data_IF_041106891327
#
_entry.id   IF_041106891327
#
_cell.length_a   1.000
_cell.length_b   1.000
_cell.length_c   1.000
_cell.angle_alpha   90.00
_cell.angle_beta   90.00
_cell.angle_gamma   90.00
#
_symmetry.space_group_name_H-M   'P 1'
#
loop_
_entity.id
_entity.type
_entity.pdbx_description
1 polymer ?
#
# COMPACT_ATOMS: atom_id res chain seq x y z
N UNK A 1 31.62 -2.15 -14.22
CA UNK A 1 32.04 -3.67 -14.26
C UNK A 1 30.87 -5.17 -14.00
N UNK A 2 30.04 -5.17 -13.70
CA UNK A 2 29.02 -6.62 -14.08
C UNK A 2 28.08 -5.75 -14.90
N UNK A 3 27.50 -4.31 -14.88
CA UNK A 3 26.74 -3.59 -15.72
C UNK A 3 27.29 -3.54 -17.54
N UNK A 4 28.29 -3.42 -17.49
CA UNK A 4 28.98 -3.87 -18.88
C UNK A 4 29.04 -5.15 -19.10
N UNK A 5 29.13 -5.71 -18.19
CA UNK A 5 29.37 -7.54 -18.74
C UNK A 5 27.71 -7.65 -19.04
N UNK A 6 26.68 -7.60 -18.32
CA UNK A 6 25.48 -7.38 -18.90
C UNK A 6 24.21 -6.86 -19.62
N UNK A 7 25.64 -5.78 -20.46
CA UNK A 7 24.82 -4.93 -21.12
C UNK A 7 23.67 -3.64 -20.49
N UNK A 8 23.95 -3.62 -19.67
CA UNK A 8 23.09 -2.63 -18.45
C UNK A 8 23.91 -1.04 -19.17
N UNK A 9 22.61 -0.26 -19.43
CA UNK A 9 23.01 1.26 -19.42
C UNK A 9 23.26 1.65 -17.99
N UNK A 10 22.59 1.33 -17.33
CA UNK A 10 22.46 1.78 -15.80
C UNK A 10 22.32 0.31 -14.65
N UNK A 11 22.62 0.97 -13.23
CA UNK A 11 22.66 -0.50 -12.49
C UNK A 11 20.86 -0.69 -11.74
N UNK A 12 20.41 -1.79 -12.36
CA UNK A 12 18.59 -2.15 -12.60
C UNK A 12 18.24 -1.85 -10.95
N UNK A 13 19.32 -2.68 -9.79
CA UNK A 13 18.59 -2.20 -8.56
C UNK A 13 19.49 -1.80 -7.80
N UNK A 14 20.07 -0.58 -8.28
CA UNK A 14 20.75 0.59 -7.08
C UNK A 14 19.58 1.15 -5.97
N UNK A 15 19.68 1.05 -5.25
CA UNK A 15 19.03 1.78 -4.24
C UNK A 15 18.52 2.72 -3.74
N UNK A 16 19.58 3.72 -4.44
CA UNK A 16 18.80 5.20 -4.96
C UNK A 16 17.58 5.08 -5.61
N UNK A 17 16.67 6.21 -5.47
CA UNK A 17 15.66 6.49 -6.28
C UNK A 17 15.60 7.23 -7.77
N UNK A 18 15.73 6.46 -8.58
CA UNK A 18 15.53 6.85 -10.05
C UNK A 18 14.38 6.56 -10.78
N UNK A 19 13.96 7.79 -10.92
CA UNK A 19 12.65 8.43 -11.93
C UNK A 19 12.43 7.16 -13.17
N UNK A 20 13.79 6.57 -13.36
CA UNK A 20 13.54 6.30 -14.69
C UNK A 20 13.12 4.65 -14.59
N UNK A 21 13.35 4.02 -13.32
CA UNK A 21 12.97 2.72 -12.57
C UNK A 21 11.83 2.51 -12.14
N UNK A 22 10.75 3.66 -12.39
CA UNK A 22 9.32 3.28 -11.38
C UNK A 22 8.26 1.94 -11.82
N UNK A 23 8.39 1.07 -11.19
CA UNK A 23 7.29 0.40 -11.50
C UNK A 23 6.03 0.17 -11.16
N UNK A 24 5.24 0.26 -11.52
CA UNK A 24 3.48 0.38 -11.34
C UNK A 24 2.90 0.09 -11.13
N UNK A 25 2.83 -0.76 -9.75
CA UNK A 25 2.23 -1.82 -8.74
C UNK A 25 0.79 -0.75 -9.16
N UNK A 26 -0.64 -1.83 -9.25
CA UNK A 26 -1.40 -1.63 -9.15
C UNK A 26 -2.00 -0.51 -7.65
N UNK A 27 -1.79 -1.13 -6.75
CA UNK A 27 -1.64 0.04 -5.35
C UNK A 27 -0.93 1.10 -5.78
N UNK A 28 0.46 1.44 -5.80
CA UNK A 28 0.82 2.65 -6.49
C UNK A 28 0.26 3.29 -7.33
N UNK A 29 -0.32 3.12 -8.50
CA UNK A 29 -0.93 3.34 -9.27
C UNK A 29 -2.33 4.51 -8.88
N UNK A 30 -2.82 3.56 -8.06
CA UNK A 30 -4.44 3.58 -7.33
C UNK A 30 -4.28 4.84 -6.54
N UNK A 31 -2.81 4.39 -5.64
CA UNK A 31 -2.22 5.61 -4.78
C UNK A 31 -1.87 7.34 -5.37
N UNK A 32 -1.68 6.81 -6.16
CA UNK A 32 -1.01 8.22 -7.09
C UNK A 32 -2.41 9.15 -7.61
N UNK A 33 -3.35 8.14 -8.04
CA UNK A 33 -4.20 9.03 -8.42
C UNK A 33 -5.33 9.69 -7.51
N UNK A 34 -5.11 9.02 -6.13
CA UNK A 34 -5.86 9.44 -4.92
C UNK A 34 -5.19 10.76 -4.86
N UNK A 35 -3.84 10.54 -4.25
CA UNK A 35 -2.76 12.15 -4.18
C UNK A 35 -3.26 13.12 -5.02
N UNK A 36 -3.52 12.97 -6.64
CA UNK A 36 -3.24 14.07 -7.71
C UNK A 36 -4.73 14.41 -7.68
N UNK A 37 -5.71 13.81 -6.92
CA UNK A 37 -6.67 14.12 -6.82
C UNK A 37 -7.06 15.25 -5.90
N UNK A 38 -6.54 14.18 -4.35
CA UNK A 38 -6.38 15.34 -3.07
C UNK A 38 -5.63 16.54 -3.33
N UNK A 39 -4.97 16.88 -3.68
CA UNK A 39 -4.30 18.31 -4.04
C UNK A 39 -5.26 19.13 -5.00
N UNK A 40 -6.03 17.94 -5.45
CA UNK A 40 -6.75 19.02 -6.50
C UNK A 40 -8.12 19.66 -5.87
N UNK A 41 -8.68 18.89 -5.04
CA UNK A 41 -9.79 18.81 -4.04
C UNK A 41 -9.61 19.69 -2.63
N UNK A 42 -8.24 20.22 -2.55
CA UNK A 42 -7.76 20.88 -1.42
C UNK A 42 -7.53 20.03 -0.20
N UNK A 43 -7.64 18.66 -0.22
CA UNK A 43 -7.38 18.21 1.26
C UNK A 43 -6.18 18.47 1.74
N UNK A 44 -6.42 18.80 3.20
CA UNK A 44 -5.13 19.45 3.65
C UNK A 44 -4.40 18.82 4.51
N UNK A 45 -4.54 17.26 5.07
CA UNK A 45 -3.51 16.69 5.73
C UNK A 45 -3.77 15.26 4.94
N UNK A 46 -2.64 14.82 4.58
CA UNK A 46 -2.31 12.84 3.69
C UNK A 46 -2.08 12.12 4.63
N UNK A 47 -2.40 11.05 4.56
CA UNK A 47 -1.51 10.36 4.97
C UNK A 47 -1.09 8.85 4.14
N UNK A 48 0.34 9.18 3.91
CA UNK A 48 1.35 7.79 3.54
C UNK A 48 1.59 6.55 4.56
N UNK A 49 1.21 5.22 4.15
CA UNK A 49 2.11 4.58 5.73
C UNK A 49 2.38 3.47 4.67
N UNK A 50 3.04 2.77 5.65
CA UNK A 50 4.14 1.46 4.64
C UNK A 50 4.94 0.92 5.93
N UNK A 51 5.16 -0.68 5.90
CA UNK A 51 6.51 -1.00 6.60
C UNK A 51 7.99 -0.07 5.73
N UNK A 52 8.82 -0.83 6.42
CA UNK A 52 10.29 -0.33 5.90
C UNK A 52 10.36 -0.86 4.77
N UNK A 53 11.14 0.38 3.40
CA UNK A 53 11.39 -0.31 2.37
C UNK A 53 10.14 -0.62 1.19
N UNK A 54 9.07 -0.73 1.79
CA UNK A 54 7.85 -0.53 0.50
C UNK A 54 7.79 0.45 -0.19
N UNK A 55 8.80 1.63 -0.33
CA UNK A 55 8.48 2.20 -1.36
C UNK A 55 8.06 3.75 -1.32
N UNK A 56 7.31 4.20 -0.33
CA UNK A 56 7.27 5.51 0.16
C UNK A 56 7.62 6.62 -0.37
N UNK A 57 9.04 6.51 0.09
CA UNK A 57 10.19 7.70 -0.79
C UNK A 57 9.62 7.74 -2.37
N UNK A 58 9.87 6.65 -3.04
CA UNK A 58 10.17 6.49 -4.67
C UNK A 58 8.38 7.22 -5.23
N UNK A 59 7.39 6.18 -4.14
CA UNK A 59 5.56 7.14 -4.53
C UNK A 59 6.21 8.13 -4.28
N UNK A 60 6.77 9.14 -3.59
CA UNK A 60 6.43 10.55 -3.23
C UNK A 60 7.81 11.35 -4.28
N UNK A 61 8.42 10.85 -4.30
CA UNK A 61 9.49 11.84 -5.58
C UNK A 61 8.62 11.32 -6.34
N UNK A 62 8.13 10.50 -7.42
CA UNK A 62 7.26 10.65 -7.92
C UNK A 62 5.92 11.14 -8.65
N UNK A 63 5.30 11.64 -7.24
CA UNK A 63 4.65 12.28 -7.26
C UNK A 63 4.45 13.87 -7.38
N UNK A 64 5.75 14.56 -6.93
CA UNK A 64 6.29 15.38 -6.42
C UNK A 64 7.36 15.87 -7.87
N UNK A 65 7.77 14.78 -9.00
CA UNK A 65 7.91 15.04 -10.05
C UNK A 65 6.79 15.61 -11.40
N UNK A 66 5.93 15.10 -10.83
CA UNK A 66 4.66 15.21 -11.73
C UNK A 66 3.98 16.03 -11.43
N UNK A 67 3.86 16.97 -10.19
CA UNK A 67 2.90 17.88 -9.87
C UNK A 67 3.20 19.18 -10.80
N UNK A 68 2.15 19.63 -10.80
CA UNK A 68 2.01 20.57 -11.75
C UNK A 68 2.77 22.24 -11.49
N UNK A 69 3.36 22.96 -12.27
CA UNK A 69 4.19 24.53 -11.52
C UNK A 69 3.43 25.09 -11.01
N UNK A 70 2.28 25.14 -10.74
CA UNK A 70 1.28 25.75 -9.95
C UNK A 70 1.00 25.32 -8.47
N UNK A 71 1.97 23.81 -7.94
CA UNK A 71 2.07 23.69 -6.99
C UNK A 71 3.82 23.65 -6.15
N UNK A 72 3.78 24.90 -5.36
CA UNK A 72 5.20 25.26 -4.50
C UNK A 72 5.01 23.30 -3.79
N UNK A 73 6.26 22.91 -3.97
CA UNK A 73 6.84 21.64 -2.83
C UNK A 73 7.51 21.64 -1.76
N UNK A 74 7.67 21.51 -0.37
CA UNK A 74 8.78 21.55 0.32
C UNK A 74 8.82 20.29 0.80
N UNK A 75 9.73 19.75 0.99
CA UNK A 75 10.17 18.17 1.31
C UNK A 75 10.90 18.26 2.48
N UNK A 76 10.55 17.68 3.50
CA UNK A 76 11.09 17.42 4.87
C UNK A 76 11.29 16.18 5.28
N UNK A 77 12.65 15.94 5.77
CA UNK A 77 12.51 14.82 6.76
C UNK A 77 12.96 14.99 7.97
N UNK A 78 11.67 14.18 8.58
CA UNK A 78 11.24 13.92 10.13
C UNK A 78 12.51 13.32 10.64
N UNK A 79 12.34 14.12 12.17
CA UNK A 79 13.46 13.12 13.06
C UNK A 79 13.10 13.55 14.23
N UNK A 80 13.67 12.77 15.72
CA UNK A 80 13.11 13.66 16.77
C UNK A 80 12.44 14.56 17.28
N UNK A 81 12.00 15.88 16.27
CA UNK A 81 12.35 17.13 16.60
C UNK A 81 10.88 17.65 17.84
N UNK A 82 11.43 18.83 18.61
CA UNK A 82 10.51 19.56 18.90
C UNK A 82 9.29 19.96 18.02
N UNK A 83 8.67 21.02 18.75
CA UNK A 83 7.57 22.14 18.00
C UNK A 83 8.61 23.24 17.60
N UNK A 84 9.76 23.65 17.97
CA UNK A 84 10.40 24.71 17.66
C UNK A 84 11.25 24.08 16.50
N UNK A 85 11.85 22.88 17.03
CA UNK A 85 13.07 22.21 15.57
C UNK A 85 12.42 21.75 14.33
N UNK A 86 10.49 21.67 14.62
CA UNK A 86 9.99 21.29 13.62
C UNK A 86 10.02 22.60 12.54
N UNK A 87 9.68 23.63 13.35
CA UNK A 87 8.86 25.00 12.72
C UNK A 87 10.36 25.63 12.02
N UNK A 88 11.42 25.49 12.60
CA UNK A 88 13.21 25.67 12.57
C UNK A 88 13.56 25.53 10.97
N UNK A 89 13.32 23.89 10.91
CA UNK A 89 13.41 22.97 9.75
C UNK A 89 12.51 23.16 8.83
N UNK A 90 11.39 23.61 9.35
CA UNK A 90 10.44 23.97 7.91
C UNK A 90 10.34 25.26 7.52
N UNK A 91 11.12 26.38 8.16
CA UNK A 91 11.45 27.50 8.03
C UNK A 91 12.64 27.92 6.98
N UNK A 92 13.63 26.37 7.40
CA UNK A 92 14.50 26.19 6.56
C UNK A 92 13.96 25.89 4.95
N UNK A 93 13.41 24.76 4.89
CA UNK A 93 13.21 24.62 3.53
C UNK A 93 11.97 25.31 2.65
N UNK A 94 11.53 26.66 3.64
CA UNK A 94 10.86 27.41 2.82
C UNK A 94 11.48 28.55 2.77
N UNK A 95 13.21 28.72 2.74
CA UNK A 95 14.22 29.70 2.64
C UNK A 95 14.13 30.77 3.41
N UNK A 96 13.48 30.88 4.51
CA UNK A 96 13.20 31.48 5.61
C UNK A 96 14.55 31.75 6.75
N UNK A 97 15.09 32.58 7.36
CA UNK A 97 16.27 32.78 7.85
C UNK A 97 15.28 33.17 9.37
N UNK A 98 15.60 31.79 10.06
CA UNK A 98 14.76 31.85 11.05
C UNK A 98 15.58 30.96 12.62
N UNK A 99 16.74 30.71 12.36
CA UNK A 99 17.96 29.76 13.27
C UNK A 99 17.71 29.63 14.70
N UNK A 100 16.94 31.12 15.21
CA UNK A 100 17.23 31.59 16.81
C UNK A 100 15.63 32.20 16.81
N UNK A 101 14.73 32.11 16.12
CA UNK A 101 13.60 32.91 16.35
C UNK A 101 12.89 32.03 17.37
N UNK A 102 11.86 32.61 18.04
CA UNK A 102 10.80 32.12 19.00
C UNK A 102 9.98 31.22 18.07
N UNK A 103 9.13 30.37 19.13
CA UNK A 103 7.98 29.43 18.29
C UNK A 103 6.72 30.35 17.63
N UNK A 104 6.60 31.44 18.01
CA UNK A 104 5.70 32.24 17.75
C UNK A 104 6.39 33.45 16.66
N UNK A 105 7.11 33.84 16.61
CA UNK A 105 8.06 34.29 15.21
C UNK A 105 8.17 33.21 14.12
N UNK A 106 9.05 32.42 14.57
CA UNK A 106 8.50 30.55 13.02
C UNK A 106 7.59 30.79 12.68
N UNK A 107 6.46 30.58 13.49
CA UNK A 107 4.74 30.35 13.07
C UNK A 107 4.19 31.45 12.44
N UNK A 108 4.95 32.81 13.10
CA UNK A 108 4.24 33.81 11.87
C UNK A 108 5.36 33.82 10.66
N UNK A 109 6.13 33.95 10.49
CA UNK A 109 7.48 33.79 9.47
C UNK A 109 6.80 32.70 8.47
N UNK A 110 6.53 31.60 8.62
CA UNK A 110 6.11 30.09 7.74
C UNK A 110 4.24 31.04 7.13
N UNK A 111 3.70 31.29 7.90
CA UNK A 111 2.16 31.65 8.13
C UNK A 111 2.44 32.74 6.78
N UNK A 112 3.41 33.76 7.10
CA UNK A 112 3.45 35.04 6.16
C UNK A 112 4.30 34.62 4.92
N UNK A 113 4.93 33.93 4.80
CA UNK A 113 5.13 32.65 3.70
C UNK A 113 4.47 31.86 2.91
N UNK A 114 3.42 31.17 3.84
CA UNK A 114 2.57 30.48 2.90
C UNK A 114 1.61 30.92 1.93
N UNK A 115 0.94 32.32 3.24
CA UNK A 115 0.68 33.59 2.48
C UNK A 115 0.72 34.12 0.78
N UNK A 116 2.37 34.40 0.94
CA UNK A 116 2.80 35.02 -0.28
C UNK A 116 2.85 34.22 -1.44
N UNK A 117 3.01 32.70 -1.21
CA UNK A 117 2.90 31.76 -1.88
C UNK A 117 1.90 31.37 -2.75
N UNK A 118 0.36 31.76 -2.11
CA UNK A 118 -1.05 31.43 -1.85
C UNK A 118 -1.93 32.80 -2.68
N UNK A 119 -0.88 33.90 -2.36
CA UNK A 119 -1.78 35.37 -2.97
C UNK A 119 -1.32 35.23 -4.59
N UNK A 120 -0.09 34.51 -5.07
CA UNK A 120 0.47 34.51 -6.34
C UNK A 120 -0.53 32.91 -7.39
N UNK A 121 -1.33 32.75 -6.77
CA UNK A 121 -2.48 31.92 -6.94
C UNK A 121 -1.39 30.48 -6.94
N UNK A 122 -0.67 30.02 -6.24
CA UNK A 122 -0.06 28.81 -5.83
C UNK A 122 -0.53 27.83 -4.91
N UNK A 123 -0.96 26.61 -5.16
CA UNK A 123 -1.11 25.71 -3.53
C UNK A 123 0.27 25.39 -3.63
N UNK A 124 0.42 25.18 -2.22
CA UNK A 124 1.22 24.50 -1.52
C UNK A 124 1.52 22.84 -0.97
N UNK A 125 2.37 21.93 -1.26
CA UNK A 125 2.64 20.65 -0.59
C UNK A 125 3.61 20.65 0.27
N UNK A 126 3.37 20.74 1.55
CA UNK A 126 4.44 20.44 2.19
C UNK A 126 4.56 18.72 2.77
N UNK A 127 5.54 18.34 2.05
CA UNK A 127 5.84 16.69 2.68
C UNK A 127 7.07 16.50 3.46
N UNK A 128 6.03 15.63 4.74
CA UNK A 128 6.98 14.96 5.68
C UNK A 128 6.94 13.60 5.55
N UNK A 129 8.51 13.54 5.21
CA UNK A 129 8.40 11.98 5.25
C UNK A 129 9.41 11.44 6.76
N UNK A 130 9.87 9.99 6.84
CA UNK A 130 9.41 9.70 8.40
C UNK A 130 8.51 10.07 9.49
N UNK A 131 7.52 10.93 9.38
CA UNK A 131 6.25 11.33 10.10
C UNK A 131 6.14 10.67 11.53
N UNK A 132 6.56 9.31 11.75
CA UNK A 132 6.18 8.29 12.65
C UNK A 132 7.57 8.90 13.60
N UNK A 133 8.30 9.90 13.62
CA UNK A 133 9.20 9.97 14.46
C UNK A 133 8.68 11.06 15.03
N UNK A 134 7.96 11.84 14.64
CA UNK A 134 7.20 13.12 15.28
C UNK A 134 6.96 13.00 16.80
N UNK A 135 6.87 13.73 17.51
CA UNK A 135 6.62 13.89 18.79
C UNK A 135 5.12 14.28 19.13
N UNK A 136 4.29 14.14 20.01
CA UNK A 136 2.91 15.02 19.85
C UNK A 136 3.13 15.98 19.78
N UNK A 137 3.88 17.46 20.34
CA UNK A 137 3.84 18.51 20.49
C UNK A 137 4.54 19.16 18.73
N UNK A 138 5.40 18.07 17.86
CA UNK A 138 5.46 18.57 16.64
C UNK A 138 3.99 18.23 15.64
N UNK A 139 3.57 17.37 15.79
CA UNK A 139 1.83 17.08 15.31
C UNK A 139 1.17 18.18 15.64
N UNK A 140 1.25 18.80 16.60
CA UNK A 140 0.41 19.83 16.99
C UNK A 140 0.88 21.10 16.13
N UNK A 141 1.92 21.01 15.96
CA UNK A 141 2.53 21.93 15.31
C UNK A 141 1.91 22.32 13.98
N UNK A 142 1.83 21.33 13.01
CA UNK A 142 1.48 20.62 12.31
C UNK A 142 0.04 21.22 12.30
N UNK A 143 -0.89 20.36 12.94
CA UNK A 143 -2.32 20.87 12.97
C UNK A 143 -2.75 22.16 13.23
N UNK A 144 -1.86 23.14 13.96
CA UNK A 144 -2.07 24.65 13.80
C UNK A 144 -1.83 25.13 12.39
N UNK A 145 -0.77 25.21 11.64
CA UNK A 145 -1.10 25.32 11.03
C UNK A 145 -2.16 24.86 9.44
N UNK A 146 -2.20 23.73 10.07
CA UNK A 146 -3.72 22.90 8.75
C UNK A 146 -5.17 23.80 8.88
N UNK A 147 -4.75 24.00 10.53
CA UNK A 147 -6.16 24.58 10.75
C UNK A 147 -6.46 26.35 10.50
N UNK A 148 -4.88 26.65 10.07
CA UNK A 148 -4.88 28.39 10.12
C UNK A 148 -5.28 28.72 9.31
N UNK A 149 -5.67 27.87 8.12
CA UNK A 149 -5.83 28.45 6.72
C UNK A 149 -6.86 29.16 6.61
N UNK A 150 -8.46 28.65 7.45
CA UNK A 150 -9.92 28.76 7.18
C UNK A 150 -9.47 30.61 7.76
N UNK A 151 -8.86 31.20 8.25
CA UNK A 151 -8.56 32.56 8.31
C UNK A 151 -7.51 33.17 7.92
N UNK A 152 -6.52 32.04 6.60
CA UNK A 152 -5.56 32.07 6.48
C UNK A 152 -5.02 32.69 5.54
N UNK A 153 -5.88 32.49 4.33
CA UNK A 153 -5.74 33.14 3.10
C UNK A 153 -4.50 32.34 2.32
N UNK A 154 -4.62 31.37 3.06
CA UNK A 154 -3.41 30.02 2.26
C UNK A 154 -4.28 29.18 1.73
N UNK A 155 -3.65 28.32 0.91
CA UNK A 155 -4.16 26.75 0.31
C UNK A 155 -3.05 25.82 0.64
N UNK A 156 -2.62 24.76 1.68
CA UNK A 156 -1.51 24.45 2.41
C UNK A 156 -2.67 22.93 2.55
N UNK A 157 -1.61 21.64 1.70
CA UNK A 157 -1.54 20.23 2.06
C UNK A 157 -0.79 19.64 2.11
N UNK A 158 -0.52 19.10 3.58
CA UNK A 158 0.23 18.13 4.10
C UNK A 158 0.79 16.65 3.80
N UNK A 159 1.92 16.36 3.14
CA UNK A 159 1.45 14.58 3.08
C UNK A 159 2.75 14.18 4.05
N UNK A 160 1.94 13.35 5.13
CA UNK A 160 2.60 12.63 6.41
C UNK A 160 3.34 11.51 5.64
N UNK A 161 4.10 10.87 5.61
CA UNK A 161 4.62 9.71 5.16
C UNK A 161 5.20 9.01 6.66
N UNK A 162 4.91 7.84 6.75
CA UNK A 162 5.34 6.75 8.00
C UNK A 162 5.46 5.44 8.35
N UNK A 163 5.54 4.70 9.47
CA UNK A 163 5.03 3.47 9.50
C UNK A 163 3.67 3.44 9.99
N UNK A 164 3.44 1.57 9.99
CA UNK A 164 1.91 1.41 10.13
C UNK A 164 1.33 1.96 11.38
N UNK A 165 2.11 2.37 12.26
CA UNK A 165 1.62 3.26 13.73
C UNK A 165 1.30 4.73 13.75
N UNK A 166 1.74 5.06 12.38
CA UNK A 166 1.62 6.52 12.45
C UNK A 166 0.33 7.42 12.61
N UNK A 167 -1.11 6.49 11.98
CA UNK A 167 -2.18 7.21 11.91
C UNK A 167 -2.94 6.67 13.47
N UNK A 168 -2.42 5.92 14.39
CA UNK A 168 -2.80 5.84 15.85
C UNK A 168 -2.45 6.90 16.42
N UNK A 169 -0.81 7.33 16.28
CA UNK A 169 -0.32 8.70 16.79
C UNK A 169 -1.22 10.18 16.56
N UNK A 170 -1.30 9.99 15.06
CA UNK A 170 -2.27 10.89 14.25
C UNK A 170 -3.89 11.02 15.18
N UNK A 171 -4.10 10.03 15.53
CA UNK A 171 -5.60 9.67 15.96
C UNK A 171 -5.83 10.41 17.47
N UNK A 172 -4.51 9.47 17.72
CA UNK A 172 -4.23 10.63 19.63
C UNK A 172 -4.27 11.85 19.58
N UNK A 173 -3.59 12.23 18.78
CA UNK A 173 -2.82 14.01 19.02
C UNK A 173 -4.09 15.07 18.20
N UNK A 174 -4.65 14.69 16.96
CA UNK A 174 -5.40 15.54 16.02
C UNK A 174 -7.12 14.70 16.37
N UNK A 175 -7.35 13.73 17.01
CA UNK A 175 -8.57 13.23 16.90
C UNK A 175 -9.58 12.35 15.90
N UNK A 176 -10.13 11.94 16.24
CA UNK A 176 -10.36 10.44 14.88
C UNK A 176 -10.29 10.76 13.97
N UNK A 177 -9.93 9.73 12.91
CA UNK A 177 -10.36 9.72 11.23
C UNK A 177 -11.72 9.90 10.60
N UNK A 178 -12.53 9.71 11.40
CA UNK A 178 -14.23 10.29 11.27
C UNK A 178 -14.43 11.45 11.19
N UNK A 179 -13.75 12.12 12.20
CA UNK A 179 -13.68 13.85 12.29
C UNK A 179 -13.16 14.43 10.94
N UNK A 180 -12.51 13.49 9.63
CA UNK A 180 -12.20 14.07 8.62
C UNK A 180 -11.33 14.86 8.56
N UNK A 181 -10.27 15.33 9.97
CA UNK A 181 -9.42 15.95 9.81
C UNK A 181 -7.80 15.33 8.86
N UNK A 182 -7.78 14.07 8.35
CA UNK A 182 -6.72 13.32 7.66
C UNK A 182 -7.54 12.62 6.85
N UNK A 183 -7.23 12.58 5.35
CA UNK A 183 -7.07 11.38 4.07
C UNK A 183 -5.94 10.25 4.40
N UNK A 184 -6.90 9.23 4.48
CA UNK A 184 -5.47 7.73 4.16
C UNK A 184 -5.52 8.12 2.75
N UNK A 185 -4.06 8.03 2.14
CA UNK A 185 -3.76 7.74 1.26
C UNK A 185 -3.13 6.42 0.27
N UNK A 186 -2.82 5.87 1.09
CA UNK A 186 -2.48 4.42 1.38
C UNK A 186 -1.96 3.90 2.49
N UNK A 187 -2.18 2.42 2.70
CA UNK A 187 -1.09 1.68 3.36
C UNK A 187 -0.07 0.54 2.46
N UNK A 188 0.98 1.45 2.27
CA UNK A 188 1.88 0.40 1.05
C UNK A 188 2.05 -0.96 1.80
N UNK A 189 2.19 -2.15 1.07
CA UNK A 189 2.57 -3.34 1.94
C UNK A 189 3.61 -4.04 0.54
N UNK A 190 4.21 -4.91 1.42
CA UNK A 190 5.20 -5.83 0.13
C UNK A 190 4.22 -6.32 -0.97
N UNK A 191 5.20 -6.41 -2.14
CA UNK A 191 4.59 -7.01 -3.24
C UNK A 191 4.71 -8.26 -2.91
N UNK A 192 3.29 -8.98 -3.98
CA UNK A 192 2.79 -9.89 -4.04
C UNK A 192 3.95 -10.87 -5.01
N UNK A 193 4.30 -11.82 -4.76
CA UNK A 193 5.06 -13.45 -5.90
C UNK A 193 4.77 -12.89 -7.23
N UNK A 194 3.52 -12.48 -7.61
CA UNK A 194 3.57 -12.12 -9.13
C UNK A 194 4.10 -10.29 -9.32
N UNK A 195 3.25 -9.64 -8.24
CA UNK A 195 4.34 -8.47 -8.50
C UNK A 195 5.83 -8.16 -8.34
N UNK A 196 6.37 -8.98 -7.76
CA UNK A 196 7.84 -9.21 -7.28
C UNK A 196 8.70 -9.44 -8.55
N UNK A 197 7.86 -10.25 -9.55
CA UNK A 197 8.50 -10.72 -11.09
C UNK A 197 8.25 -9.92 -11.70
N UNK A 198 7.24 -8.94 -11.58
CA UNK A 198 6.57 -7.92 -12.61
C UNK A 198 8.05 -7.07 -12.77
N UNK A 199 8.43 -6.64 -11.04
CA UNK A 199 9.52 -5.58 -10.32
C UNK A 199 10.72 -5.98 -11.23
N UNK A 200 11.32 -7.20 -10.55
CA UNK A 200 12.46 -7.48 -10.84
C UNK A 200 12.45 -7.16 -12.74
N UNK A 201 11.90 -7.76 -13.39
CA UNK A 201 11.70 -8.00 -14.98
C UNK A 201 12.08 -5.99 -15.26
N UNK A 202 10.55 -5.45 -14.77
CA UNK A 202 10.51 -4.18 -15.32
C UNK A 202 12.19 -3.10 -14.83
N UNK A 203 12.34 -3.52 -13.65
CA UNK A 203 14.18 -3.03 -13.41
C UNK A 203 15.10 -3.25 -14.50
N UNK A 204 15.01 -4.72 -15.10
CA UNK A 204 16.21 -4.93 -16.25
C UNK A 204 15.45 -4.73 -17.33
N UNK A 205 14.74 -4.59 -17.81
CA UNK A 205 14.32 -3.89 -18.88
C UNK A 205 14.54 -2.55 -19.39
N UNK A 206 14.21 -1.76 -18.09
CA UNK A 206 14.61 -0.49 -17.92
C UNK A 206 15.83 -0.29 -17.82
N UNK A 207 16.73 -0.44 -17.46
CA UNK A 207 18.24 -1.21 -17.47
C UNK A 207 18.96 -1.85 -18.85
N UNK A 208 17.88 -1.53 -19.70
CA UNK A 208 18.27 -2.15 -21.68
C UNK A 208 17.92 -3.38 -21.78
N UNK A 209 17.77 -4.74 -21.15
CA UNK A 209 17.51 -5.80 -20.57
C UNK A 209 16.47 -6.32 -21.57
N UNK A 210 15.99 -6.31 -23.01
CA UNK A 210 15.20 -7.07 -23.89
C UNK A 210 15.40 -8.47 -23.92
N UNK A 211 14.63 -9.51 -23.78
CA UNK A 211 14.65 -10.84 -24.43
C UNK A 211 15.36 -11.81 -23.20
N UNK A 212 16.43 -11.20 -23.31
CA UNK A 212 17.20 -12.29 -21.79
C UNK A 212 16.66 -12.24 -20.22
N UNK A 213 16.43 -14.10 -20.17
CA UNK A 213 15.76 -13.81 -19.04
C UNK A 213 17.31 -14.31 -17.89
N UNK A 214 17.78 -12.94 -17.01
CA UNK A 214 18.37 -13.07 -16.80
C UNK A 214 18.26 -14.06 -15.16
N UNK A 215 17.06 -13.76 -14.75
CA UNK A 215 17.02 -14.32 -13.42
C UNK A 215 15.58 -15.23 -13.95
N UNK A 216 15.60 -16.56 -13.65
CA UNK A 216 14.49 -17.49 -14.22
C UNK A 216 13.46 -16.80 -13.58
N UNK A 217 12.42 -18.37 -13.31
CA UNK A 217 10.79 -17.65 -12.37
C UNK A 217 10.92 -18.28 -11.55
N UNK A 218 11.64 -19.46 -11.19
CA UNK A 218 12.12 -19.93 -9.54
C UNK A 218 13.39 -19.61 -9.12
N UNK A 219 14.19 -18.71 -9.63
CA UNK A 219 14.96 -17.76 -8.85
C UNK A 219 14.47 -16.67 -8.21
N UNK A 220 13.29 -16.22 -9.15
CA UNK A 220 12.19 -15.15 -8.78
C UNK A 220 11.84 -15.15 -7.65
N UNK A 221 10.73 -16.64 -7.46
CA UNK A 221 10.25 -17.32 -6.50
C UNK A 221 11.47 -17.50 -4.93
N UNK A 222 12.62 -17.94 -5.23
CA UNK A 222 13.20 -17.32 -4.29
C UNK A 222 13.53 -16.42 -3.42
N UNK A 223 13.89 -15.31 -4.23
CA UNK A 223 14.04 -14.13 -3.75
C UNK A 223 12.98 -13.72 -2.99
N UNK A 224 11.61 -13.88 -3.84
CA UNK A 224 10.32 -13.08 -3.23
C UNK A 224 10.22 -13.91 -1.72
N UNK A 225 10.63 -15.68 -1.50
CA UNK A 225 10.50 -15.90 -0.17
C UNK A 225 11.41 -15.80 0.47
N UNK A 226 12.69 -15.17 0.16
CA UNK A 226 13.90 -14.78 1.21
C UNK A 226 13.47 -12.95 1.18
N UNK A 227 12.54 -12.18 0.57
CA UNK A 227 12.51 -11.02 0.55
C UNK A 227 11.05 -10.48 1.12
N UNK A 228 10.36 -11.17 1.48
CA UNK A 228 8.75 -11.29 1.79
C UNK A 228 8.25 -10.03 0.83
N UNK A 229 8.64 -9.83 -0.57
CA UNK A 229 8.12 -9.16 -1.31
C UNK A 229 9.05 -7.70 -1.02
N UNK A 230 9.22 -7.10 0.03
CA UNK A 230 10.08 -5.98 0.48
C UNK A 230 11.10 -5.64 -1.12
N UNK A 231 10.56 -4.27 -1.19
CA UNK A 231 11.39 -4.03 -2.67
C UNK A 231 12.80 -3.67 -2.35
N UNK A 232 13.01 -2.81 -0.98
CA UNK A 232 14.51 -2.50 -0.57
C UNK A 232 15.34 -4.15 -0.77
N UNK A 233 14.65 -5.08 0.25
CA UNK A 233 15.58 -6.19 0.03
C UNK A 233 15.61 -6.80 -0.95
N UNK A 234 14.67 -6.54 -2.04
CA UNK A 234 14.69 -7.62 -3.21
C UNK A 234 15.82 -6.99 -4.24
N UNK A 235 16.16 -5.32 -4.25
CA UNK A 235 17.10 -4.69 -4.66
C UNK A 235 18.29 -5.18 -4.29
N UNK A 236 18.50 -5.48 -2.69
CA UNK A 236 19.49 -5.51 -2.39
C UNK A 236 20.27 -7.21 -2.73
N UNK A 237 19.10 -8.22 -2.35
CA UNK A 237 19.58 -9.42 -2.55
C UNK A 237 19.54 -9.35 -4.15
N UNK A 238 19.02 -9.01 -5.31
CA UNK A 238 19.59 -9.12 -6.54
C UNK A 238 21.07 -8.36 -7.05
N UNK A 239 21.28 -7.20 -6.45
CA UNK A 239 22.81 -6.45 -7.08
C UNK A 239 23.62 -7.66 -6.57
N UNK A 240 23.58 -7.98 -5.26
CA UNK A 240 24.44 -9.00 -4.59
C UNK A 240 24.21 -9.97 -5.61
N UNK A 241 23.27 -10.86 -6.31
CA UNK A 241 23.26 -11.85 -7.11
C UNK A 241 23.87 -11.91 -8.54
N UNK A 242 23.89 -10.35 -8.95
CA UNK A 242 24.16 -10.27 -10.29
C UNK A 242 25.67 -10.38 -9.97
N UNK A 243 26.14 -9.36 -8.95
CA UNK A 243 27.64 -9.87 -8.58
C UNK A 243 28.32 -11.01 -8.60
N UNK A 244 27.62 -11.60 -7.94
CA UNK A 244 27.70 -13.15 -7.76
C UNK A 244 27.79 -14.04 -8.95
N UNK A 245 27.15 -13.93 -9.90
CA UNK A 245 27.25 -14.56 -11.46
C UNK A 245 28.30 -13.34 -12.16
N UNK A 246 28.26 -12.13 -11.99
CA UNK A 246 29.57 -12.01 -13.07
C UNK A 246 31.00 -12.73 -12.24
N UNK A 247 30.99 -12.65 -10.96
CA UNK A 247 31.98 -13.50 -10.77
C UNK A 247 32.39 -14.80 -11.18
N UNK A 248 31.16 -15.17 -11.63
CA UNK A 248 31.60 -16.65 -11.99
C UNK A 248 31.37 -16.47 -12.95
N UNK A 249 31.42 -15.46 -14.34
CA UNK A 249 31.05 -15.31 -15.91
C UNK A 249 29.70 -16.21 -16.04
N UNK A 250 28.92 -15.91 -15.30
CA UNK A 250 27.35 -16.63 -15.66
C UNK A 250 26.89 -15.58 -16.10
N UNK A 251 26.41 -16.05 -17.23
CA UNK A 251 25.30 -14.63 -18.37
C UNK A 251 23.57 -15.27 -17.62
N UNK A 252 23.47 -15.90 -16.53
CA UNK A 252 22.05 -16.31 -15.62
C UNK A 252 22.26 -16.17 -14.08
N UNK A 253 21.51 -15.61 -13.55
CA UNK A 253 21.57 -15.43 -12.30
C UNK A 253 20.71 -16.89 -11.53
N UNK A 254 21.43 -18.05 -11.17
CA UNK A 254 21.05 -19.15 -10.64
C UNK A 254 20.72 -19.12 -8.60
N UNK A 255 20.24 -20.50 -8.42
CA UNK A 255 19.92 -20.15 -6.87
C UNK A 255 21.72 -20.10 -6.38
N UNK A 256 22.35 -20.85 -6.66
CA UNK A 256 23.80 -20.85 -6.16
C UNK A 256 24.39 -19.53 -5.52
N UNK A 257 24.18 -18.44 -7.11
CA UNK A 257 24.45 -16.91 -6.90
C UNK A 257 23.86 -16.32 -5.85
N UNK A 258 21.86 -16.74 -5.52
CA UNK A 258 21.58 -16.14 -4.45
C UNK A 258 21.60 -16.42 -2.93
N UNK A 259 22.11 -17.62 -2.61
CA UNK A 259 22.56 -18.20 -1.86
C UNK A 259 24.10 -18.07 -1.37
N UNK A 260 24.65 -17.66 -2.07
CA UNK A 260 25.90 -16.83 -1.59
C UNK A 260 25.73 -15.36 -1.26
N UNK A 261 24.58 -14.61 -1.91
CA UNK A 261 24.32 -13.43 -1.39
C UNK A 261 23.77 -13.08 -0.46
N UNK A 262 22.67 -14.20 0.12
CA UNK A 262 22.67 -14.21 1.57
C UNK A 262 23.39 -14.60 2.85
N UNK A 263 24.73 -15.67 2.07
CA UNK A 263 25.19 -15.53 3.28
C UNK A 263 26.26 -14.48 3.36
N UNK A 264 26.36 -13.16 2.69
CA UNK A 264 27.14 -12.51 2.38
C UNK A 264 26.71 -11.00 2.99
N UNK A 265 25.45 -10.92 3.32
CA UNK A 265 24.23 -10.62 3.83
C UNK A 265 24.23 -10.54 5.08
N UNK A 266 24.78 -11.79 5.73
CA UNK A 266 24.06 -12.18 6.80
C UNK A 266 22.51 -12.42 7.28
N UNK A 267 22.24 -12.32 5.91
CA UNK A 267 20.64 -12.47 6.11
C UNK A 267 20.35 -14.10 6.59
N UNK A 268 20.25 -14.49 8.20
CA UNK A 268 19.53 -15.51 8.32
C UNK A 268 18.18 -16.30 7.54
N UNK A 269 18.99 -17.38 6.97
CA UNK A 269 17.35 -17.84 6.16
C UNK A 269 16.70 -17.75 7.44
N UNK A 270 16.21 -17.25 7.86
CA UNK A 270 14.89 -17.48 8.70
C UNK A 270 13.80 -18.05 7.88
N UNK A 271 14.19 -19.52 8.63
CA UNK A 271 13.03 -20.37 8.97
C UNK A 271 12.15 -19.32 8.15
N UNK A 272 10.80 -19.66 7.45
CA UNK A 272 9.13 -19.61 7.46
C UNK A 272 9.03 -19.17 9.03
N UNK A 273 9.56 -17.74 9.32
CA UNK A 273 8.62 -17.62 10.29
C UNK A 273 7.39 -17.53 9.58
N UNK A 274 6.24 -18.15 9.67
CA UNK A 274 5.00 -18.79 8.97
C UNK A 274 4.43 -16.87 8.84
N UNK A 275 5.01 -16.77 7.33
CA UNK A 275 4.04 -15.44 6.59
C UNK A 275 2.58 -15.79 7.59
N UNK A 276 1.84 -14.66 8.32
CA UNK A 276 1.04 -14.91 8.82
C UNK A 276 -0.09 -15.83 7.98
N UNK A 277 -0.28 -17.13 8.50
CA UNK A 277 -0.69 -18.17 8.03
C UNK A 277 -1.94 -17.58 7.19
N UNK A 278 -1.86 -17.65 5.79
CA UNK A 278 -2.77 -17.03 4.79
C UNK A 278 -3.83 -18.39 5.50
N UNK A 279 -5.27 -17.29 5.19
CA UNK A 279 -6.49 -17.76 5.38
C UNK A 279 -6.25 -18.84 6.71
N UNK A 280 -6.58 -18.88 7.29
CA UNK A 280 -6.22 -20.10 8.48
C UNK A 280 -8.06 -20.62 8.61
N UNK A 281 -7.85 -21.94 8.25
CA UNK A 281 -9.27 -22.37 8.18
C UNK A 281 -9.52 -23.12 9.62
N UNK A 282 -11.13 -21.78 9.55
CA UNK A 282 -11.54 -22.89 10.54
C UNK A 282 -12.95 -22.51 10.32
N UNK A 283 -13.94 -23.94 9.98
CA UNK A 283 -14.52 -24.30 9.81
C UNK A 283 -14.95 -25.82 8.79
N UNK A 284 -14.94 -26.80 8.55
CA UNK A 284 -15.58 -28.19 8.41
C UNK A 284 -16.58 -27.46 6.97
N UNK A 285 -16.10 -28.50 5.81
CA UNK A 285 -16.98 -29.04 4.75
C UNK A 285 -17.90 -29.96 5.07
N UNK A 286 -18.95 -29.21 4.69
CA UNK A 286 -20.38 -30.71 4.59
C UNK A 286 -21.04 -29.91 3.29
N UNK A 287 -20.73 -29.96 2.69
CA UNK A 287 -22.20 -30.37 1.17
C UNK A 287 -22.68 -29.20 0.64
N UNK A 288 -23.71 -29.38 -0.20
CA UNK A 288 -24.00 -28.27 -0.51
C UNK A 288 -24.67 -27.07 -0.10
N UNK A 289 -24.34 -25.69 -0.63
CA UNK A 289 -25.16 -24.84 0.04
C UNK A 289 -24.41 -23.24 -0.64
N UNK A 290 -24.99 -22.30 -0.24
CA UNK A 290 -23.92 -20.79 -0.83
C UNK A 290 -22.48 -20.76 -0.13
N UNK A 291 -21.76 -20.01 -1.25
CA UNK A 291 -20.39 -20.55 -0.60
C UNK A 291 -20.29 -18.87 -0.69
N UNK A 292 -19.02 -18.82 -0.12
CA UNK A 292 -17.55 -17.52 -0.56
C UNK A 292 -16.45 -18.32 -0.66
N UNK A 293 -15.62 -17.82 -1.40
CA UNK A 293 -14.33 -18.25 -1.94
C UNK A 293 -13.87 -17.13 -1.26
N UNK A 294 -12.60 -17.36 -0.70
CA UNK A 294 -11.57 -16.60 -0.42
C UNK A 294 -10.23 -16.89 -1.40
N UNK A 295 -10.04 -15.54 -2.00
CA UNK A 295 -8.41 -15.77 -2.60
C UNK A 295 -7.30 -14.75 -1.90
N UNK A 296 -6.21 -15.62 -1.27
CA UNK A 296 -5.35 -14.88 -0.80
C UNK A 296 -4.49 -14.25 -1.74
N UNK A 297 -3.47 -13.29 -1.21
CA UNK A 297 -2.44 -12.29 -1.88
C UNK A 297 -1.43 -13.49 -3.18
N UNK A 298 -1.15 -14.25 -2.44
CA UNK A 298 -0.90 -15.94 -3.51
C UNK A 298 -1.13 -16.68 -4.30
N UNK A 299 -2.49 -16.53 -4.46
CA UNK A 299 -3.46 -17.05 -5.28
C UNK A 299 -4.19 -18.66 -4.75
N UNK A 300 -4.19 -18.66 -3.28
CA UNK A 300 -4.26 -20.03 -3.07
C UNK A 300 -5.83 -19.54 -2.17
N UNK A 301 -7.28 -20.20 -3.46
CA UNK A 301 -8.36 -20.43 -2.94
C UNK A 301 -8.90 -21.64 -1.50
N UNK A 302 -9.46 -20.58 -0.49
CA UNK A 302 -10.46 -21.40 0.19
C UNK A 302 -11.78 -21.36 0.13
N UNK A 303 -12.64 -21.62 0.15
CA UNK A 303 -14.01 -21.99 -0.20
C UNK A 303 -14.78 -21.85 1.42
N UNK A 304 -15.46 -21.55 1.75
CA UNK A 304 -16.43 -21.33 2.70
C UNK A 304 -18.03 -21.47 2.80
N UNK A 305 -18.59 -22.77 3.24
CA UNK A 305 -20.27 -22.52 2.94
C UNK A 305 -20.70 -21.50 4.06
N UNK A 306 -21.70 -21.01 3.89
CA UNK A 306 -22.78 -20.35 4.55
C UNK A 306 -24.04 -20.79 4.82
N UNK A 307 -23.52 -21.31 6.18
CA UNK A 307 -24.61 -22.42 6.55
C UNK A 307 -26.15 -21.46 7.28
N UNK A 308 -25.92 -20.45 7.24
CA UNK A 308 -27.25 -19.35 7.39
C UNK A 308 -27.09 -18.74 8.66
N UNK A 309 -25.81 -18.94 9.52
CA UNK A 309 -25.20 -18.17 10.24
C UNK A 309 -24.62 -16.57 10.05
N UNK A 310 -24.17 -16.07 10.75
CA UNK A 310 -23.67 -15.14 10.70
C UNK A 310 -22.07 -15.03 10.40
N UNK A 311 -21.61 -14.96 9.00
CA UNK A 311 -19.75 -14.80 9.32
C UNK A 311 -19.24 -13.46 9.37
N UNK A 312 -18.52 -13.85 10.54
CA UNK A 312 -17.43 -12.89 11.14
C UNK A 312 -15.94 -13.30 10.25
N UNK A 313 -15.91 -11.74 9.66
CA UNK A 313 -14.41 -11.56 8.87
C UNK A 313 -13.50 -10.71 9.19
N UNK A 314 -12.15 -10.81 9.74
CA UNK A 314 -11.15 -10.11 10.51
C UNK A 314 -10.10 -10.65 10.76
N UNK A 315 -9.10 -9.91 11.72
CA UNK A 315 -7.93 -10.52 12.18
C UNK A 315 -8.38 -11.42 13.43
N UNK A 316 -9.13 -11.43 13.96
CA UNK A 316 -9.29 -11.89 15.24
C UNK A 316 -9.41 -13.06 15.64
N UNK A 317 -8.66 -14.15 16.20
CA UNK A 317 -8.42 -15.56 15.89
C UNK A 317 -9.81 -16.26 16.04
N UNK A 318 -11.29 -15.77 16.76
CA UNK A 318 -12.88 -16.11 16.94
C UNK A 318 -13.47 -15.33 15.41
N UNK A 319 -12.81 -14.94 14.44
CA UNK A 319 -13.54 -14.70 13.41
C UNK A 319 -13.49 -16.47 12.01
N UNK A 320 -14.68 -16.46 11.48
CA UNK A 320 -15.04 -17.72 11.03
C UNK A 320 -13.85 -17.44 8.77
N UNK A 321 -14.00 -16.07 8.91
CA UNK A 321 -12.80 -16.08 7.79
C UNK A 321 -12.12 -15.32 8.23
N UNK A 322 -10.78 -15.99 8.89
CA UNK A 322 -9.50 -15.14 9.54
C UNK A 322 -8.69 -14.17 8.26
N UNK A 323 -8.39 -12.90 8.59
CA UNK A 323 -7.33 -12.99 7.96
C UNK A 323 -6.79 -12.27 8.73
N UNK A 324 -5.10 -12.68 8.95
CA UNK A 324 -4.18 -12.80 10.09
C UNK A 324 -3.04 -11.69 9.91
N UNK A 325 -3.91 -10.64 9.23
CA UNK A 325 -2.96 -9.42 8.98
C UNK A 325 -3.29 -7.64 9.44
N UNK A 326 -2.44 -7.36 10.23
CA UNK A 326 -1.71 -6.33 10.95
C UNK A 326 -2.72 -4.73 10.33
N UNK A 327 -3.08 -4.88 9.49
CA UNK A 327 -3.83 -3.89 8.73
C UNK A 327 -5.47 -4.05 8.84
N UNK A 328 -5.53 -5.19 8.74
CA UNK A 328 -6.65 -5.52 9.16
C UNK A 328 -7.29 -5.69 10.20
N UNK A 329 -8.76 -5.20 10.60
CA UNK A 329 -9.56 -4.81 11.79
C UNK A 329 -9.55 -6.51 12.64
N UNK A 330 -9.87 -6.38 14.15
CA UNK A 330 -10.31 -7.59 14.68
C UNK A 330 -11.07 -7.98 14.09
N UNK A 331 -12.06 -7.32 13.65
CA UNK A 331 -14.05 -7.39 13.52
C UNK A 331 -14.02 -6.49 11.82
N UNK A 332 -14.04 -7.05 10.96
CA UNK A 332 -13.98 -5.68 9.85
C UNK A 332 -15.00 -5.98 9.13
N UNK A 333 -15.85 -6.97 8.70
CA UNK A 333 -16.82 -7.04 8.60
C UNK A 333 -17.46 -8.00 8.79
N UNK A 334 -18.94 -8.71 8.27
CA UNK A 334 -19.35 -9.72 8.37
C UNK A 334 -20.33 -10.08 7.29
N UNK A 335 -20.97 -10.88 7.30
CA UNK A 335 -21.76 -11.39 6.24
C UNK A 335 -23.06 -12.10 6.78
N UNK A 336 -24.05 -11.18 6.72
CA UNK A 336 -25.60 -11.59 7.75
C UNK A 336 -26.54 -12.31 6.80
N UNK A 337 -27.32 -13.20 6.65
CA UNK A 337 -28.51 -13.80 6.57
C UNK A 337 -29.29 -13.00 6.74
N UNK A 338 -30.17 -12.83 5.82
CA UNK A 338 -31.62 -12.02 5.45
C UNK A 338 -32.87 -13.09 4.65
N UNK A 339 -33.89 -12.60 4.85
CA UNK A 339 -34.94 -13.32 4.16
C UNK A 339 -34.86 -13.77 2.83
N UNK A 340 -34.60 -12.60 1.93
CA UNK A 340 -33.72 -12.46 0.46
C UNK A 340 -32.23 -12.75 0.09
N UNK A 341 -31.45 -13.28 1.10
CA UNK A 341 -30.23 -13.90 0.97
C UNK A 341 -29.26 -12.83 1.80
N UNK A 342 -28.04 -12.38 1.41
CA UNK A 342 -26.99 -12.06 2.18
C UNK A 342 -26.75 -10.73 2.05
N UNK A 343 -26.61 -9.81 3.20
CA UNK A 343 -25.14 -8.35 2.94
C UNK A 343 -24.28 -8.95 3.69
N UNK A 344 -23.41 -7.79 3.14
CA UNK A 344 -22.15 -7.53 3.89
C UNK A 344 -21.80 -6.22 4.42
N UNK A 345 -21.81 -6.33 6.05
CA UNK A 345 -21.42 -4.99 6.99
C UNK A 345 -20.38 -5.21 7.18
N UNK A 346 -19.84 -3.99 7.11
CA UNK A 346 -18.25 -3.44 7.59
C UNK A 346 -18.31 -2.54 8.69
N UNK A 347 -17.32 -2.93 9.56
CA UNK A 347 -17.84 -2.03 10.90
C UNK A 347 -17.01 -0.85 10.96
N UNK A 348 -16.60 -0.28 9.90
CA UNK A 348 -16.03 1.36 10.02
C UNK A 348 -14.79 1.32 10.26
N UNK A 349 -13.20 1.23 9.51
CA UNK A 349 -12.23 0.62 9.55
C UNK A 349 -11.43 1.30 8.82
N UNK A 350 -10.26 1.19 8.90
CA UNK A 350 -9.45 1.53 7.47
C UNK A 350 -9.22 1.49 6.86
N UNK A 351 -9.14 0.24 6.55
CA UNK A 351 -9.00 -1.00 5.13
C UNK A 351 -10.54 -0.83 5.03
N UNK A 352 -11.04 0.06 3.70
CA UNK A 352 -12.38 0.27 3.39
C UNK A 352 -12.96 -1.71 3.09
N UNK A 353 -14.26 -1.75 3.12
CA UNK A 353 -14.67 -3.09 2.60
C UNK A 353 -15.35 -2.34 1.13
N UNK A 354 -14.84 -2.94 0.10
CA UNK A 354 -15.11 -2.97 -1.10
C UNK A 354 -15.85 -4.02 -1.76
N UNK A 355 -17.15 -4.01 -2.08
CA UNK A 355 -17.73 -4.47 -3.16
C UNK A 355 -17.59 -3.93 -4.58
N UNK A 356 -17.39 -4.82 -5.57
CA UNK A 356 -17.06 -4.55 -7.33
C UNK A 356 -16.66 -3.58 -7.18
N UNK A 357 -15.26 -2.98 -6.50
CA UNK A 357 -14.71 -1.72 -6.40
C UNK A 357 -15.24 -0.43 -5.96
N UNK A 358 -16.70 -0.32 -5.47
CA UNK A 358 -17.06 0.81 -4.41
C UNK A 358 -17.26 0.02 -3.19
N UNK A 359 -16.53 1.01 -2.17
CA UNK A 359 -16.68 1.21 -1.18
C UNK A 359 -18.11 1.20 -0.38
N UNK A 360 -18.34 0.30 0.71
CA UNK A 360 -19.93 -0.28 1.27
C UNK A 360 -19.65 -0.15 2.68
N UNK A 361 -20.86 0.64 3.38
CA UNK A 361 -21.06 0.15 4.90
C UNK A 361 -21.64 -1.09 5.06
N UNK A 362 -22.63 -0.78 3.98
CA UNK A 362 -23.74 -2.25 4.37
C UNK A 362 -24.22 -2.17 2.82
N UNK A 363 -23.97 -3.30 1.97
CA UNK A 363 -24.75 -3.89 0.84
C UNK A 363 -25.60 -5.22 0.72
N UNK A 364 -26.39 -5.56 -0.19
CA UNK A 364 -26.80 -7.20 -0.92
C UNK A 364 -25.76 -8.00 -1.36
N UNK A 365 -25.46 -8.90 -0.98
CA UNK A 365 -24.97 -9.72 -1.74
C UNK A 365 -25.38 -10.50 -3.19
N UNK A 366 -24.92 -10.46 -4.22
CA UNK A 366 -25.72 -10.85 -5.39
C UNK A 366 -24.52 -12.29 -6.03
N UNK A 367 -24.89 -12.94 -6.76
CA UNK A 367 -24.01 -14.21 -6.90
C UNK A 367 -22.75 -13.21 -7.84
N UNK A 368 -21.73 -14.14 -8.03
CA UNK A 368 -20.73 -13.57 -8.55
C UNK A 368 -20.19 -12.20 -8.21
N UNK A 369 -20.88 -11.65 -7.36
CA UNK A 369 -20.01 -10.65 -6.31
C UNK A 369 -18.86 -10.29 -6.00
N UNK A 370 -17.83 -9.63 -5.96
CA UNK A 370 -16.48 -9.50 -5.34
C UNK A 370 -16.50 -8.58 -4.29
N UNK A 371 -16.22 -8.95 -3.05
CA UNK A 371 -15.74 -8.22 -2.14
C UNK A 371 -13.91 -8.05 -1.60
N UNK A 372 -13.73 -7.26 -1.41
CA UNK A 372 -12.48 -6.33 -1.74
C UNK A 372 -11.60 -6.06 -0.45
N UNK A 373 -10.89 -7.02 0.24
CA UNK A 373 -10.80 -6.35 2.02
C UNK A 373 -9.19 -6.33 2.05
N UNK A 374 -8.36 -4.97 1.79
CA UNK A 374 -7.19 -4.80 1.31
C UNK A 374 -6.75 -5.50 0.24
N UNK A 375 -5.94 -6.57 0.49
CA UNK A 375 -5.20 -7.95 -0.94
C UNK A 375 -6.43 -8.93 -0.94
N UNK A 376 -7.31 -9.21 -0.15
CA UNK A 376 -7.96 -10.36 -0.17
C UNK A 376 -9.39 -9.84 -0.94
N UNK A 377 -9.48 -10.97 -1.76
CA UNK A 377 -10.82 -10.88 -2.83
C UNK A 377 -11.22 -12.31 -2.41
N UNK A 378 -12.92 -11.62 -1.79
CA UNK A 378 -14.15 -12.82 -1.44
C UNK A 378 -14.99 -12.78 -2.02
N UNK A 379 -15.37 -13.52 -2.88
CA UNK A 379 -16.20 -14.28 -4.22
C UNK A 379 -17.33 -14.89 -3.62
N UNK A 380 -18.35 -13.96 -4.08
CA UNK A 380 -19.79 -14.65 -3.80
C UNK A 380 -20.67 -15.74 -4.69
N UNK A 381 -20.90 -17.16 -4.42
CA UNK A 381 -21.31 -17.83 -5.12
C UNK A 381 -22.51 -18.20 -4.36
N UNK A 382 -23.90 -18.13 -5.00
CA UNK A 382 -25.07 -18.66 -5.07
C UNK A 382 -24.97 -20.27 -5.71
N UNK A 383 -26.24 -21.06 -4.96
CA UNK A 383 -25.63 -22.56 -5.58
C UNK A 383 -26.65 -22.45 -7.23
N UNK A 384 -26.34 -23.31 -8.28
CA UNK A 384 -27.32 -22.80 -9.67
C UNK A 384 -28.36 -23.41 -9.31
N UNK A 385 -29.15 -22.41 -9.40
CA UNK A 385 -30.93 -22.38 -9.71
C UNK A 385 -30.93 -23.77 -10.16
N UNK A 386 -31.11 -25.12 -10.09
CA UNK A 386 -31.82 -26.43 -11.05
C UNK A 386 -32.74 -25.23 -11.72
N UNK A 387 -33.19 -24.92 -12.69
CA UNK A 387 -34.15 -24.36 -13.72
C UNK A 387 -34.78 -25.90 -13.95
N UNK A 388 -35.90 -26.01 -13.69
CA UNK A 388 -36.90 -27.49 -14.66
C UNK A 388 -37.31 -26.54 -15.15
N UNK A 389 -37.15 -27.23 -16.92
CA UNK A 389 -37.36 -26.51 -17.63
C UNK A 389 -37.00 -27.57 -19.05
N UNK A 390 -36.53 -28.96 -19.23
CA UNK A 390 -36.74 -29.50 -20.25
C UNK A 390 -38.07 -30.13 -20.34
N UNK A 391 -38.69 -29.57 -20.84
CA UNK A 391 -39.71 -30.54 -21.79
C UNK A 391 -39.98 -31.14 -22.23
N UNK A 392 -40.27 -32.73 -22.18
CA UNK A 392 -39.79 -33.56 -23.08
C UNK A 392 -40.85 -34.08 -24.03
N UNK A 393 -40.20 -33.91 -25.15
CA UNK A 393 -40.32 -33.64 -26.47
C UNK A 393 -40.65 -35.29 -26.62
N UNK A 394 -41.85 -36.35 -26.04
CA UNK A 394 -42.62 -37.35 -26.62
C UNK A 394 -42.78 -37.34 -28.04
N UNK A 395 -41.86 -38.27 -28.59
CA UNK A 395 -41.99 -38.87 -29.69
C UNK A 395 -43.58 -39.86 -29.97
N UNK A 396 -44.43 -38.98 -30.37
CA UNK A 396 -45.36 -39.70 -31.07
C UNK A 396 -45.56 -40.02 -32.41
N UNK A 397 -45.02 -41.65 -32.46
CA UNK A 397 -45.26 -41.90 -34.24
C UNK A 397 -45.53 -43.28 -34.04
N UNK A 398 -46.55 -43.68 -35.04
CA UNK A 398 -46.87 -44.79 -35.49
C UNK A 398 -48.27 -45.80 -34.75
N UNK A 399 -49.40 -45.29 -34.83
CA UNK A 399 -50.09 -45.90 -36.53
C UNK A 399 -51.38 -45.48 -36.26
#
# INVERSE_FOLDING_TARGET
MYSDYFSFEFHPFSPTVDKRIFYPSTVITQSMAILQHSLLDGDRLLVLTGPAGTGKTCLITKLVSELSPQVRHEYLLADDFTDVELLQSMALEFDLNASQDSRVALFKAITRELRNISSRGQKILLVIDNAHLLGAQALRAIDKLVDGQSAGDYSLSVLLSGRTDLPRNLVKEFGSVRDQRFRMIAALQSMSQVDTHGYINHRLMKAGVNEQAIFSKDVIKTIYGLTQGVPRRINVLCDIALLNAFSKQSTTVGQAHVEQALRKLGWSARRREPSAKGVTPIARDNGKGNKVSVKDVTGNSVSYSLNGDVVKIGRAPDCDIRIDEINISRYQAEIIPEDSGYIIKSHGSTTPVMLNASSVKSAQLKDGDVVSIGNYVLHFELPASNDAGSEGVRAAGIN
#
